data_IF_527621531634
#
_entry.id   IF_527621531634
#
_cell.length_a   1.000
_cell.length_b   1.000
_cell.length_c   1.000
_cell.angle_alpha   90.00
_cell.angle_beta   90.00
_cell.angle_gamma   90.00
#
_symmetry.space_group_name_H-M   'P 1'
#
loop_
_entity.id
_entity.type
_entity.pdbx_description
1 polymer ?
#
# COMPACT_ATOMS: atom_id res chain seq x y z
N UNK A 1 -17.16 -8.18 -16.46
CA UNK A 1 -17.83 -6.38 -16.34
C UNK A 1 -17.03 -6.32 -18.01
N UNK A 2 -16.97 -5.88 -18.63
CA UNK A 2 -16.67 -5.33 -20.15
C UNK A 2 -15.81 -4.01 -19.86
N UNK A 3 -14.56 -3.74 -20.19
CA UNK A 3 -13.43 -2.98 -20.54
C UNK A 3 -14.47 -1.68 -20.79
N UNK A 4 -14.99 -1.81 -21.58
CA UNK A 4 -15.43 -0.79 -22.66
C UNK A 4 -16.87 0.11 -22.22
N UNK A 5 -17.68 -1.45 -21.16
CA UNK A 5 -18.86 -0.49 -21.12
C UNK A 5 -18.77 0.28 -19.38
N UNK A 6 -19.05 0.86 -19.02
CA UNK A 6 -19.12 1.59 -17.91
C UNK A 6 -19.96 1.47 -17.00
N UNK A 7 -21.48 1.05 -17.92
CA UNK A 7 -22.45 0.35 -17.36
C UNK A 7 -22.83 -0.88 -16.13
N UNK A 8 -21.37 -1.68 -17.11
CA UNK A 8 -21.47 -3.02 -16.50
C UNK A 8 -20.01 -3.06 -15.27
N UNK A 9 -19.92 -2.00 -14.87
CA UNK A 9 -19.04 -2.12 -13.44
C UNK A 9 -19.42 -2.05 -12.29
N UNK A 10 -19.67 -2.73 -11.59
CA UNK A 10 -20.61 -2.74 -10.50
C UNK A 10 -20.05 -2.54 -9.07
N UNK A 11 -18.40 -2.84 -9.20
CA UNK A 11 -17.69 -2.67 -7.95
C UNK A 11 -16.69 -1.32 -8.36
N UNK A 12 -16.81 -0.62 -7.28
CA UNK A 12 -15.96 0.58 -6.89
C UNK A 12 -14.55 0.37 -7.60
N UNK A 13 -13.87 -0.80 -6.05
CA UNK A 13 -12.52 -0.57 -5.73
C UNK A 13 -12.33 -2.49 -5.60
N UNK A 14 -11.58 -2.69 -6.27
CA UNK A 14 -10.70 -4.32 -5.66
C UNK A 14 -9.52 -4.66 -5.98
N UNK A 15 -9.47 -5.04 -4.29
CA UNK A 15 -7.82 -5.62 -3.94
C UNK A 15 -7.92 -6.55 -4.25
N UNK A 16 -7.18 -7.18 -5.34
CA UNK A 16 -7.17 -8.73 -6.29
C UNK A 16 -6.33 -9.54 -5.16
N UNK A 17 -6.21 -10.86 -4.71
CA UNK A 17 -5.39 -11.64 -4.38
C UNK A 17 -4.36 -11.86 -5.44
N UNK A 18 -3.56 -12.02 -5.11
CA UNK A 18 -1.59 -12.47 -5.84
C UNK A 18 -1.76 -14.11 -6.36
N UNK A 19 -1.40 -14.17 -7.51
CA UNK A 19 -1.33 -15.71 -8.39
C UNK A 19 0.47 -15.51 -8.22
N UNK A 20 1.10 -14.84 -8.66
CA UNK A 20 2.11 -14.42 -8.94
C UNK A 20 3.46 -13.13 -8.19
N UNK A 21 4.64 -14.06 -8.46
CA UNK A 21 5.13 -13.00 -7.67
C UNK A 21 6.42 -12.85 -8.45
N UNK A 22 6.98 -11.59 -8.02
CA UNK A 22 8.38 -11.65 -9.40
C UNK A 22 9.74 -10.64 -8.27
N UNK A 23 10.73 -11.09 -8.84
CA UNK A 23 11.99 -10.16 -8.38
C UNK A 23 11.93 -8.67 -8.91
N UNK A 24 12.04 -8.00 -8.06
CA UNK A 24 12.00 -6.52 -8.12
C UNK A 24 13.10 -5.90 -9.43
N UNK A 25 14.23 -6.51 -8.59
CA UNK A 25 15.34 -6.12 -9.11
C UNK A 25 15.49 -6.64 -10.77
N UNK A 26 14.63 -7.70 -10.91
CA UNK A 26 14.81 -8.07 -12.67
C UNK A 26 13.68 -7.40 -13.24
N UNK A 27 12.13 -7.21 -12.72
CA UNK A 27 11.50 -6.87 -13.30
C UNK A 27 11.44 -5.37 -13.27
N UNK A 28 11.92 -5.00 -12.44
CA UNK A 28 11.88 -3.07 -12.07
C UNK A 28 13.12 -2.68 -11.62
N UNK A 29 14.14 -2.76 -12.60
CA UNK A 29 15.56 -2.46 -11.74
C UNK A 29 16.27 -0.97 -11.31
N UNK A 30 15.66 -0.22 -12.31
CA UNK A 30 15.47 1.32 -11.69
C UNK A 30 14.19 1.42 -10.64
N UNK A 31 13.19 0.95 -10.37
CA UNK A 31 12.56 1.23 -9.31
C UNK A 31 13.82 0.21 -8.21
N UNK A 32 14.30 -1.02 -8.12
CA UNK A 32 15.19 -1.37 -7.16
C UNK A 32 16.66 -0.52 -6.60
N UNK A 33 16.69 0.13 -8.11
CA UNK A 33 18.01 0.79 -8.03
C UNK A 33 17.67 2.25 -6.73
N UNK A 34 16.34 2.85 -6.98
CA UNK A 34 15.70 4.06 -6.27
C UNK A 34 15.63 3.56 -4.95
N UNK A 35 14.75 2.13 -4.54
CA UNK A 35 14.72 1.52 -3.35
C UNK A 35 16.15 1.60 -2.62
N UNK A 36 17.22 0.60 -3.08
CA UNK A 36 18.32 0.49 -2.46
C UNK A 36 19.17 2.20 -2.59
N UNK A 37 18.95 3.23 -3.18
CA UNK A 37 19.49 4.36 -2.87
C UNK A 37 18.81 5.01 -1.63
N UNK A 38 17.68 5.26 -1.53
CA UNK A 38 16.91 5.54 -0.47
C UNK A 38 17.02 4.83 0.98
N UNK A 39 17.31 3.64 0.89
CA UNK A 39 16.98 2.63 1.92
C UNK A 39 18.84 2.50 2.21
N UNK A 40 20.07 3.15 1.90
CA UNK A 40 20.63 3.25 2.11
C UNK A 40 22.01 1.73 1.90
N UNK A 41 21.32 1.04 0.98
CA UNK A 41 22.46 -0.31 0.04
C UNK A 41 21.72 -1.15 -0.16
N UNK A 42 21.70 -2.05 -0.78
CA UNK A 42 21.10 -3.36 -0.76
C UNK A 42 21.00 -4.65 0.32
N UNK A 43 21.73 -3.99 0.77
CA UNK A 43 22.75 -5.05 2.00
C UNK A 43 21.73 -4.77 3.11
N UNK A 44 20.95 -3.54 3.22
CA UNK A 44 19.97 -2.97 4.42
C UNK A 44 18.35 -3.52 3.89
N UNK A 45 18.14 -3.93 2.42
CA UNK A 45 16.86 -4.25 2.20
C UNK A 45 16.78 -5.77 2.04
N UNK A 46 15.70 -6.24 2.80
CA UNK A 46 14.97 -7.61 2.72
C UNK A 46 14.68 -7.62 1.38
N UNK A 47 15.63 -8.94 0.69
CA UNK A 47 15.68 -9.50 -0.52
C UNK A 47 14.07 -10.28 -0.31
N UNK A 48 13.43 -11.18 0.55
CA UNK A 48 12.24 -11.89 0.48
C UNK A 48 10.71 -11.26 0.41
N UNK A 49 11.38 -9.89 1.26
CA UNK A 49 10.09 -9.02 1.49
C UNK A 49 10.03 -7.69 0.26
N UNK A 50 10.95 -8.21 -0.83
CA UNK A 50 11.02 -7.27 -1.87
C UNK A 50 10.71 -7.60 -3.31
N UNK A 51 9.93 -8.46 -2.98
CA UNK A 51 9.08 -8.91 -4.45
C UNK A 51 7.52 -8.12 -4.73
N UNK A 52 7.92 -8.04 -6.06
CA UNK A 52 6.31 -7.53 -6.41
C UNK A 52 5.25 -8.24 -7.01
N UNK A 53 4.55 -8.43 -6.26
CA UNK A 53 2.73 -9.28 -6.81
C UNK A 53 2.43 -8.69 -7.91
N UNK A 54 1.53 -9.69 -8.43
CA UNK A 54 0.04 -9.53 -9.10
C UNK A 54 -0.95 -9.13 -8.08
N UNK A 55 -0.79 -8.51 -7.53
CA UNK A 55 -1.92 -8.28 -6.39
C UNK A 55 -2.71 -7.29 -6.69
N UNK A 56 -3.29 -6.59 -8.15
CA UNK A 56 -3.79 -5.10 -8.52
C UNK A 56 -4.49 -4.72 -7.35
N UNK A 57 -4.96 -3.59 -7.49
CA UNK A 57 -5.89 -2.39 -6.71
C UNK A 57 -6.18 -2.10 -8.23
N UNK A 58 -7.63 -2.14 -8.26
CA UNK A 58 -8.17 -1.54 -9.38
C UNK A 58 -9.06 -0.66 -8.74
N UNK A 59 -9.47 0.42 -9.50
CA UNK A 59 -10.31 1.38 -8.80
C UNK A 59 -11.09 2.25 -10.00
N UNK A 60 -12.61 1.62 -10.42
CA UNK A 60 -12.98 2.02 -11.71
C UNK A 60 -14.29 3.14 -11.28
N UNK A 61 -14.00 3.67 -9.97
CA UNK A 61 -14.90 4.35 -9.60
C UNK A 61 -16.26 4.62 -9.62
N UNK A 62 -17.33 5.36 -8.93
CA UNK A 62 -19.17 5.01 -8.76
C UNK A 62 -19.32 5.83 -10.05
N UNK A 63 -20.52 5.41 -10.28
CA UNK A 63 -21.87 6.25 -11.07
C UNK A 63 -22.06 7.43 -10.14
N UNK A 64 -22.44 7.40 -9.00
CA UNK A 64 -22.35 8.37 -7.87
C UNK A 64 -21.15 9.73 -7.77
N UNK A 65 -19.81 9.20 -7.68
CA UNK A 65 -18.52 10.07 -7.93
C UNK A 65 -18.35 10.72 -9.39
N UNK A 66 -18.93 10.53 -9.97
CA UNK A 66 -18.54 10.77 -11.55
C UNK A 66 -19.05 12.38 -11.51
N UNK A 67 -17.97 13.18 -12.07
CA UNK A 67 -17.89 14.53 -12.24
C UNK A 67 -17.57 14.81 -11.14
N UNK A 68 -17.57 14.77 -10.04
CA UNK A 68 -17.70 15.06 -8.44
C UNK A 68 -16.21 15.11 -7.89
N UNK A 69 -15.67 16.22 -8.05
CA UNK A 69 -14.51 16.99 -7.06
C UNK A 69 -14.74 16.11 -5.01
N UNK A 70 -14.11 15.73 -5.09
CA UNK A 70 -14.17 15.89 -3.34
C UNK A 70 -12.96 16.09 -2.69
N UNK A 71 -13.23 17.08 -1.81
CA UNK A 71 -11.95 17.84 -1.08
C UNK A 71 -11.13 16.16 -0.70
N UNK A 72 -9.75 16.28 -0.64
CA UNK A 72 -8.76 15.55 0.33
C UNK A 72 -9.16 14.94 2.31
N UNK A 73 -9.54 16.26 2.59
CA UNK A 73 -9.88 16.28 4.33
C UNK A 73 -11.54 15.42 4.19
N UNK A 74 -12.17 15.54 3.19
CA UNK A 74 -13.71 14.84 3.50
C UNK A 74 -13.04 13.52 2.73
N UNK A 75 -12.23 12.96 2.19
CA UNK A 75 -11.69 11.42 2.03
C UNK A 75 -12.12 10.53 2.95
N UNK A 76 -12.09 9.29 2.94
CA UNK A 76 -12.26 8.55 4.16
C UNK A 76 -11.12 7.25 3.52
N UNK A 77 -10.51 6.46 4.61
CA UNK A 77 -9.30 5.64 4.60
C UNK A 77 -8.26 5.60 4.54
N UNK A 78 -8.43 7.08 5.14
CA UNK A 78 -6.41 7.86 5.37
C UNK A 78 -5.77 6.33 6.01
N UNK A 79 -4.47 6.47 6.12
CA UNK A 79 -3.95 5.42 6.66
C UNK A 79 -2.12 5.43 6.46
N UNK A 80 -1.70 5.24 7.55
CA UNK A 80 -0.31 4.88 6.78
C UNK A 80 -0.14 3.06 6.71
N UNK A 81 0.70 2.73 5.64
CA UNK A 81 0.52 0.98 5.99
C UNK A 81 1.60 0.52 6.99
N UNK A 82 1.19 -0.88 6.87
CA UNK A 82 1.78 -1.53 8.68
C UNK A 82 0.31 -2.29 9.46
N UNK A 83 -0.73 -2.70 8.68
CA UNK A 83 -2.05 -3.56 9.27
C UNK A 83 -1.24 -4.58 9.86
N UNK A 84 -0.16 -5.24 9.65
CA UNK A 84 0.41 -6.68 10.15
C UNK A 84 1.12 -6.73 10.99
N UNK A 85 1.72 -5.56 11.94
CA UNK A 85 2.78 -5.59 12.81
C UNK A 85 2.51 -4.44 14.01
N UNK A 86 2.78 -4.34 15.02
CA UNK A 86 2.71 -3.09 16.16
C UNK A 86 3.66 -2.06 15.55
N UNK A 87 3.35 -0.47 15.22
CA UNK A 87 3.94 0.28 15.18
C UNK A 87 5.18 0.41 15.81
N UNK A 88 6.15 0.59 15.33
CA UNK A 88 7.58 1.77 16.00
C UNK A 88 7.92 2.84 15.19
N UNK A 89 8.65 3.97 16.08
CA UNK A 89 9.65 4.85 14.90
C UNK A 89 10.40 4.19 14.14
N UNK A 90 11.02 3.12 14.70
CA UNK A 90 12.01 2.07 13.76
C UNK A 90 11.92 1.13 13.12
N UNK A 91 10.44 0.83 12.87
CA UNK A 91 9.84 -0.26 12.51
C UNK A 91 10.60 -0.89 10.96
N UNK A 92 11.33 -2.39 10.73
CA UNK A 92 11.55 -2.51 9.77
C UNK A 92 10.60 -3.30 8.61
N UNK A 93 9.30 -3.26 9.33
CA UNK A 93 8.24 -4.17 8.78
C UNK A 93 7.68 -3.10 7.34
N UNK A 94 7.89 -2.09 7.16
CA UNK A 94 7.68 -1.04 6.27
C UNK A 94 8.29 0.18 6.10
N UNK A 95 9.28 -0.33 5.20
CA UNK A 95 10.44 0.64 4.90
C UNK A 95 9.97 2.34 3.63
N UNK A 96 8.90 1.53 3.20
CA UNK A 96 8.82 2.54 2.20
C UNK A 96 7.21 2.11 1.57
N UNK A 97 6.72 3.29 1.34
CA UNK A 97 5.74 3.11 0.44
C UNK A 97 5.61 3.17 -0.88
N UNK A 98 5.37 2.06 -1.61
CA UNK A 98 5.64 1.69 -3.27
C UNK A 98 4.21 1.75 -4.25
N UNK A 99 4.57 2.40 -5.02
CA UNK A 99 3.12 2.88 -5.84
C UNK A 99 3.54 2.58 -7.36
N UNK A 100 3.46 1.32 -8.10
CA UNK A 100 3.72 0.72 -9.06
C UNK A 100 2.54 1.51 -10.53
N UNK A 101 2.61 1.99 -11.24
CA UNK A 101 1.21 2.49 -11.95
C UNK A 101 1.26 1.43 -13.12
N UNK A 102 0.43 1.06 -13.11
CA UNK A 102 -0.15 -0.11 -14.30
C UNK A 102 -1.19 0.36 -15.51
N UNK A 103 -1.41 1.86 -15.22
CA UNK A 103 -2.89 2.27 -15.95
C UNK A 103 -1.80 3.92 -15.47
N UNK A 104 -2.23 4.47 -16.92
CA UNK A 104 -2.21 6.14 -17.07
C UNK A 104 -3.01 6.55 -15.90
N UNK A 105 -2.89 7.40 -14.82
CA UNK A 105 -3.63 8.54 -13.88
C UNK A 105 -3.46 9.79 -14.23
N UNK A 106 -4.70 10.14 -14.68
CA UNK A 106 -4.12 11.95 -15.08
C UNK A 106 -5.06 12.40 -13.63
N UNK A 107 -5.03 13.84 -13.78
CA UNK A 107 -5.59 14.18 -12.27
C UNK A 107 -7.20 14.03 -12.57
N UNK A 108 -7.89 13.71 -11.03
CA UNK A 108 -8.86 13.28 -10.93
C UNK A 108 -9.42 11.57 -11.43
N UNK A 109 -8.31 10.85 -11.69
CA UNK A 109 -7.94 9.88 -12.46
C UNK A 109 -8.17 8.53 -11.41
N UNK A 110 -8.53 8.86 -10.10
CA UNK A 110 -8.22 7.99 -8.91
C UNK A 110 -7.43 7.56 -8.31
N UNK A 111 -6.12 8.48 -8.72
CA UNK A 111 -5.00 8.40 -8.16
C UNK A 111 -5.01 8.47 -6.75
N UNK A 112 -3.75 7.85 -5.69
CA UNK A 112 -3.28 7.55 -4.58
C UNK A 112 -3.57 8.92 -4.02
N UNK A 113 -4.06 9.57 -3.14
CA UNK A 113 -3.94 10.68 -2.47
C UNK A 113 -2.96 10.87 -1.72
N UNK A 114 -2.01 11.40 -1.36
CA UNK A 114 -0.57 11.75 0.00
C UNK A 114 -1.01 13.10 0.52
N UNK A 115 -0.61 12.58 1.50
CA UNK A 115 -0.56 13.72 2.72
C UNK A 115 1.46 13.81 3.11
N UNK A 116 2.11 14.64 2.70
CA UNK A 116 3.76 14.13 3.13
C UNK A 116 3.72 15.30 4.01
N UNK A 117 2.96 16.69 4.52
CA UNK A 117 3.13 17.08 5.74
C UNK A 117 2.58 16.36 7.10
N UNK A 118 2.06 15.20 6.84
CA UNK A 118 1.24 14.67 7.95
C UNK A 118 2.69 13.57 8.38
N UNK A 119 3.62 13.46 7.62
CA UNK A 119 5.08 12.59 8.34
C UNK A 119 5.30 13.00 9.50
N UNK A 120 5.32 14.45 9.44
CA UNK A 120 5.34 15.26 10.81
C UNK A 120 4.69 15.02 11.99
N UNK A 121 4.00 14.67 11.88
CA UNK A 121 2.84 14.16 12.97
C UNK A 121 2.83 12.54 13.41
N UNK A 122 2.49 11.93 12.30
CA UNK A 122 2.91 10.58 12.77
C UNK A 122 4.23 10.21 13.01
N UNK A 123 5.39 10.79 12.61
CA UNK A 123 6.90 10.47 12.89
C UNK A 123 6.73 11.26 14.51
N UNK A 124 6.09 12.44 15.44
CA UNK A 124 6.14 12.65 16.41
C UNK A 124 5.22 11.77 17.17
N UNK A 125 4.07 11.03 16.86
CA UNK A 125 3.34 10.08 17.41
C UNK A 125 4.16 9.20 17.85
N UNK A 126 4.91 8.50 16.54
CA UNK A 126 5.64 7.37 17.36
C UNK A 126 6.63 7.36 18.14
N UNK A 127 7.43 8.82 18.45
CA UNK A 127 8.54 9.27 18.59
C UNK A 127 7.97 9.34 20.49
N UNK A 128 6.68 9.09 20.76
CA UNK A 128 6.23 10.29 21.82
C UNK A 128 5.66 8.70 22.76
N UNK A 129 5.45 7.55 21.59
CA UNK A 129 4.84 6.62 22.01
C UNK A 129 5.51 5.56 22.30
N UNK A 130 7.09 5.09 22.10
CA UNK A 130 8.07 4.37 22.63
C UNK A 130 7.92 2.26 22.86
N UNK A 131 6.86 2.23 23.96
CA UNK A 131 6.01 1.10 24.27
C UNK A 131 5.27 0.24 23.24
N UNK A 132 4.87 1.46 21.79
CA UNK A 132 4.56 0.54 20.73
C UNK A 132 2.81 1.23 20.35
N UNK A 133 2.19 1.25 19.07
CA UNK A 133 0.92 2.04 18.76
C UNK A 133 0.44 0.50 17.95
N UNK A 134 -1.08 0.80 18.28
CA UNK A 134 -1.57 -0.21 17.59
C UNK A 134 -1.56 0.28 15.67
N UNK A 135 -2.07 -0.80 14.49
CA UNK A 135 -1.96 -0.01 13.40
C UNK A 135 -3.13 0.84 12.82
N UNK A 136 -3.80 1.15 14.14
CA UNK A 136 -4.53 2.47 14.39
C UNK A 136 -4.35 3.69 14.88
N UNK A 137 -2.86 3.47 15.26
CA UNK A 137 -2.43 4.59 16.59
C UNK A 137 -2.68 4.61 17.40
N UNK A 138 -3.48 3.56 18.06
CA UNK A 138 -4.07 3.66 19.34
C UNK A 138 -2.46 3.39 20.46
N UNK A 139 -2.04 3.69 21.54
CA UNK A 139 -1.10 3.52 22.42
C UNK A 139 -1.35 2.84 23.33
N UNK A 140 -0.14 1.59 23.18
CA UNK A 140 -0.43 0.48 23.90
C UNK A 140 -0.97 0.14 25.12
N UNK A 141 -0.56 1.64 25.99
CA UNK A 141 -1.19 1.90 27.26
C UNK A 141 -2.66 2.14 27.33
N UNK A 142 -3.33 2.06 26.03
CA UNK A 142 -4.77 2.16 25.72
C UNK A 142 -4.84 1.12 25.15
N UNK A 143 -4.68 0.24 24.52
CA UNK A 143 -4.93 -0.69 23.80
C UNK A 143 -4.00 -1.87 24.18
N UNK A 144 -3.38 -2.98 25.26
CA UNK A 144 -2.32 -3.73 25.45
C UNK A 144 -2.32 -5.18 24.87
N UNK A 145 -3.35 -5.08 24.64
CA UNK A 145 -3.24 -6.76 24.07
C UNK A 145 -3.50 -6.38 21.98
N UNK A 146 -3.85 -4.96 21.93
CA UNK A 146 -4.16 -4.50 20.26
C UNK A 146 -4.96 -5.16 19.82
N UNK A 147 -6.26 -5.44 20.36
CA UNK A 147 -7.61 -5.71 20.32
C UNK A 147 -8.01 -4.90 18.73
N UNK A 148 -8.77 -5.51 17.78
CA UNK A 148 -9.13 -4.41 16.68
C UNK A 148 -10.26 -3.44 17.04
N UNK A 149 -9.75 -2.04 17.19
CA UNK A 149 -10.35 -0.74 17.34
C UNK A 149 -12.08 -0.77 16.71
N UNK A 150 -12.76 -0.59 17.53
CA UNK A 150 -14.32 -0.11 16.91
C UNK A 150 -14.06 1.01 16.44
N UNK A 151 -13.45 2.22 16.42
CA UNK A 151 -13.15 3.27 15.73
C UNK A 151 -12.37 3.49 14.28
N UNK A 152 -11.70 2.31 14.28
CA UNK A 152 -11.09 1.97 12.44
C UNK A 152 -10.10 3.18 12.30
N UNK A 153 -10.51 3.95 11.48
CA UNK A 153 -9.43 4.65 10.74
C UNK A 153 -9.92 6.49 11.31
N UNK A 154 -10.40 6.37 12.79
CA UNK A 154 -10.44 7.57 13.22
C UNK A 154 -9.27 8.37 13.25
N UNK A 155 -7.93 8.15 13.82
CA UNK A 155 -7.36 8.54 14.10
C UNK A 155 -6.20 9.76 12.66
N UNK A 156 -6.39 8.84 11.32
CA UNK A 156 -6.17 9.15 10.70
C UNK A 156 -6.62 10.32 9.69
N UNK A 157 -8.17 10.05 9.66
CA UNK A 157 -8.95 10.47 9.04
C UNK A 157 -9.21 11.81 9.64
N UNK A 158 -8.99 12.02 10.98
CA UNK A 158 -9.11 13.53 11.60
C UNK A 158 -7.83 14.11 11.12
N UNK A 159 -6.51 13.69 11.28
CA UNK A 159 -5.80 13.99 11.20
C UNK A 159 -5.56 14.57 9.34
N UNK A 160 -6.07 13.76 8.85
CA UNK A 160 -6.44 14.22 7.81
C UNK A 160 -7.40 15.74 7.14
N UNK A 161 -8.63 15.39 7.88
CA UNK A 161 -9.04 16.14 7.68
C UNK A 161 -8.83 18.04 8.33
N UNK A 162 -7.67 18.01 9.12
CA UNK A 162 -6.93 19.38 9.92
C UNK A 162 -5.84 19.56 9.47
N UNK A 163 -5.76 19.17 7.82
CA UNK A 163 -4.73 19.48 6.83
C UNK A 163 -5.40 20.39 5.89
N UNK A 164 -4.21 21.72 5.71
CA UNK A 164 -4.23 22.76 4.71
C UNK A 164 -4.31 22.04 3.63
N UNK A 165 -5.33 22.77 2.53
CA UNK A 165 -4.98 21.90 0.82
C UNK A 165 -3.39 21.72 0.71
N UNK A 166 -2.74 22.67 0.82
CA UNK A 166 -1.48 22.62 -0.18
C UNK A 166 -0.54 20.99 0.89
N UNK A 167 -1.49 20.19 1.59
CA UNK A 167 -0.68 19.45 2.45
C UNK A 167 -0.70 17.67 1.54
N UNK A 168 -2.00 18.26 0.24
CA UNK A 168 -2.22 17.24 -0.55
C UNK A 168 -1.90 17.05 -1.98
N UNK A 169 -1.18 15.75 -2.14
CA UNK A 169 -0.96 16.06 -3.68
C UNK A 169 -1.69 14.38 -4.22
N UNK A 170 -2.25 14.41 -5.53
CA UNK A 170 -2.69 13.73 -5.85
C UNK A 170 -1.29 12.69 -6.52
N UNK A 171 -1.28 11.31 -6.91
CA UNK A 171 -0.03 10.54 -7.17
C UNK A 171 -0.26 10.21 -8.83
N UNK A 172 -0.15 11.12 -9.73
CA UNK A 172 -0.71 11.14 -11.25
C UNK A 172 0.59 10.42 -11.85
N UNK A 173 0.57 10.10 -12.83
CA UNK A 173 1.36 9.48 -13.63
C UNK A 173 1.00 9.34 -14.92
N UNK A 174 2.08 8.16 -15.55
CA UNK A 174 1.83 6.76 -16.77
C UNK A 174 2.13 5.91 -16.29
N UNK A 175 1.64 4.82 -17.40
CA UNK A 175 1.68 2.77 -17.21
C UNK A 175 3.35 2.97 -17.18
N UNK A 176 3.73 2.54 -15.71
CA UNK A 176 5.42 2.30 -15.67
C UNK A 176 5.61 3.06 -14.42
N UNK A 177 5.74 4.39 -14.14
CA UNK A 177 5.85 4.76 -13.36
C UNK A 177 6.04 4.49 -12.47
N UNK A 178 6.42 4.99 -11.19
CA UNK A 178 6.88 3.84 -9.90
C UNK A 178 6.98 5.29 -8.65
N UNK A 179 6.28 5.44 -7.43
CA UNK A 179 6.34 6.24 -6.71
C UNK A 179 7.08 5.71 -5.43
N UNK A 180 7.87 6.10 -5.07
CA UNK A 180 8.98 5.67 -3.72
C UNK A 180 8.87 6.61 -2.83
N UNK A 181 8.14 6.29 -1.17
CA UNK A 181 6.89 7.31 -0.47
C UNK A 181 7.83 7.15 0.87
N UNK A 182 8.12 7.96 1.73
CA UNK A 182 8.24 7.86 3.09
C UNK A 182 7.41 6.59 3.87
N UNK A 183 7.79 6.07 4.55
CA UNK A 183 6.87 4.75 5.15
C UNK A 183 5.94 5.26 5.82
N UNK A 184 5.92 6.64 6.50
CA UNK A 184 4.83 7.38 7.36
C UNK A 184 4.30 8.29 6.68
N UNK A 185 4.13 8.32 5.15
CA UNK A 185 3.07 8.67 3.93
C UNK A 185 1.82 8.59 4.60
N UNK A 186 1.22 9.37 5.07
CA UNK A 186 -0.35 9.40 4.93
C UNK A 186 -1.07 9.58 3.77
N UNK A 187 -1.82 8.93 3.29
CA UNK A 187 -2.03 8.19 2.12
C UNK A 187 -3.73 7.77 2.00
N UNK A 188 -4.54 7.82 1.25
CA UNK A 188 -5.73 7.14 0.48
C UNK A 188 -6.07 7.38 -0.70
N UNK A 189 -7.31 6.09 -1.28
CA UNK A 189 -7.56 6.38 -2.33
C UNK A 189 -8.27 7.56 -2.68
N UNK A 190 -7.78 8.19 -3.79
CA UNK A 190 -9.09 9.43 -4.43
C UNK A 190 -10.17 8.85 -4.95
N UNK A 191 -11.20 9.85 -5.11
CA UNK A 191 -12.36 9.43 -6.12
C UNK A 191 -12.23 9.27 -7.27
N UNK A 192 -12.69 8.89 -7.48
CA UNK A 192 -12.18 8.25 -9.76
C UNK A 192 -13.17 9.35 -10.11
N UNK A 193 -13.07 10.33 -10.28
CA UNK A 193 -14.37 10.74 -10.88
C UNK A 193 -14.59 10.85 -12.61
N UNK A 194 -13.63 10.98 -12.80
CA UNK A 194 -13.27 10.33 -14.49
C UNK A 194 -13.88 9.12 -14.68
N UNK A 195 -14.01 8.11 -13.48
CA UNK A 195 -14.36 6.60 -13.81
C UNK A 195 -13.23 5.89 -14.81
N UNK A 196 -12.38 6.49 -14.92
CA UNK A 196 -11.22 6.10 -15.91
C UNK A 196 -10.68 4.32 -15.54
N UNK A 197 -10.31 3.10 -15.91
CA UNK A 197 -9.88 2.00 -15.30
C UNK A 197 -8.75 2.30 -14.85
N UNK A 198 -8.30 2.39 -13.28
CA UNK A 198 -7.13 2.62 -12.74
C UNK A 198 -6.62 1.76 -11.76
N UNK A 199 -5.33 0.90 -12.09
CA UNK A 199 -4.44 -0.51 -11.83
C UNK A 199 -3.46 0.14 -10.91
N UNK A 200 -3.07 -0.09 -9.82
CA UNK A 200 -1.73 -0.14 -9.40
C UNK A 200 -1.48 -1.25 -8.28
N UNK A 201 -0.22 -1.41 -8.20
CA UNK A 201 -0.08 -2.04 -6.86
C UNK A 201 0.70 -1.41 -5.74
N UNK A 202 0.48 -2.15 -4.56
CA UNK A 202 1.12 -1.64 -3.39
C UNK A 202 2.19 -2.65 -2.91
N UNK A 203 3.29 -2.83 -2.92
CA UNK A 203 4.01 -3.99 -2.74
C UNK A 203 4.92 -3.26 -1.19
N UNK A 204 5.00 -4.19 -0.12
CA UNK A 204 5.88 -3.50 0.71
C UNK A 204 7.54 -3.86 0.43
N UNK A 205 7.95 -3.04 1.12
CA UNK A 205 9.18 -3.38 1.45
C UNK A 205 9.57 -3.12 2.30
N UNK A 206 10.65 -4.05 3.33
CA UNK A 206 10.88 -4.02 4.42
C UNK A 206 12.26 -4.20 4.76
N UNK A 207 13.27 -4.00 5.52
CA UNK A 207 14.52 -3.35 5.75
C UNK A 207 15.10 -4.87 6.55
N UNK A 208 16.16 -5.00 6.71
CA UNK A 208 16.47 -6.76 6.92
C UNK A 208 16.59 -6.01 9.31
N UNK A 209 17.17 -4.91 9.29
CA UNK A 209 17.27 -4.30 10.59
C UNK A 209 16.64 -3.25 10.90
N UNK A 210 16.26 -3.04 11.81
CA UNK A 210 15.21 -1.30 12.31
C UNK A 210 16.09 -0.42 12.05
N UNK A 211 15.14 0.84 11.68
CA UNK A 211 15.79 2.20 11.74
C UNK A 211 16.87 2.30 12.88
N UNK A 212 17.80 2.52 12.71
CA UNK A 212 19.24 2.83 13.71
C UNK A 212 19.05 4.87 13.79
N UNK A 213 18.04 5.62 14.37
CA UNK A 213 18.45 7.17 14.45
C UNK A 213 19.16 7.72 15.43
N UNK A 214 19.95 6.95 16.37
CA UNK A 214 21.20 7.38 17.09
C UNK A 214 22.41 6.70 16.77
N UNK A 215 23.06 7.22 15.58
CA UNK A 215 24.34 6.46 14.50
C UNK A 215 25.32 7.46 15.10
N UNK A 216 26.29 7.38 15.64
CA UNK A 216 27.69 8.12 15.90
C UNK A 216 28.31 8.26 14.37
N UNK A 217 28.41 7.49 13.26
CA UNK A 217 29.13 7.86 12.04
C UNK A 217 27.68 8.56 11.61
N UNK A 218 27.20 9.01 11.58
CA UNK A 218 25.68 9.75 10.84
C UNK A 218 25.57 9.18 9.61
N UNK A 219 25.68 7.94 9.33
CA UNK A 219 25.55 7.47 8.07
C UNK A 219 24.00 6.82 8.01
N UNK A 220 23.30 7.80 8.22
CA UNK A 220 21.71 7.18 8.10
C UNK A 220 21.03 7.48 6.80
N UNK A 221 20.75 6.70 6.52
CA UNK A 221 19.28 6.42 5.08
C UNK A 221 18.84 7.76 4.70
N UNK A 222 17.92 7.57 3.10
CA UNK A 222 16.98 9.16 3.46
C UNK A 222 15.89 9.12 3.86
N UNK A 223 15.51 7.82 4.18
CA UNK A 223 14.42 7.74 5.51
C UNK A 223 14.61 8.26 6.40
N UNK A 224 16.01 7.70 7.41
CA UNK A 224 16.18 7.93 8.59
C UNK A 224 16.50 9.53 8.67
N UNK A 225 16.94 10.08 7.43
CA UNK A 225 17.25 11.77 7.89
C UNK A 225 15.99 12.39 7.41
N UNK A 226 15.25 11.56 6.73
CA UNK A 226 13.41 12.35 6.50
C UNK A 226 12.94 12.36 8.05
N UNK A 227 12.81 11.65 8.38
CA UNK A 227 12.36 11.32 10.19
C UNK A 227 12.88 11.94 10.83
N UNK A 228 14.32 12.09 11.04
CA UNK A 228 15.10 12.69 12.02
C UNK A 228 14.72 14.28 11.64
N UNK A 229 14.51 15.23 10.58
CA UNK A 229 14.09 15.98 10.00
C UNK A 229 12.62 16.68 10.74
N UNK A 230 11.91 15.30 10.72
CA UNK A 230 10.59 15.51 10.43
C UNK A 230 10.18 15.70 12.20
N UNK A 231 11.21 15.54 13.16
CA UNK A 231 11.34 15.69 14.32
C UNK A 231 12.10 16.57 14.50
N UNK A 232 12.32 17.48 13.99
CA UNK A 232 13.40 18.74 14.28
C UNK A 232 14.73 18.09 15.04
N UNK A 233 15.07 17.01 15.02
CA UNK A 233 16.17 16.19 15.34
C UNK A 233 17.24 15.72 14.44
N UNK A 234 19.04 16.30 14.99
CA UNK A 234 19.93 15.82 13.75
C UNK A 234 20.14 14.19 14.47
N UNK A 235 20.12 13.42 15.52
CA UNK A 235 19.95 12.28 16.28
C UNK A 235 18.99 12.20 16.94
N UNK A 236 18.58 10.57 17.57
CA UNK A 236 18.46 10.41 18.69
C UNK A 236 18.67 9.80 19.66
N UNK A 237 19.88 10.24 20.96
CA UNK A 237 20.52 9.92 21.76
C UNK A 237 19.75 9.31 22.85
N UNK A 238 20.40 8.18 22.54
CA UNK A 238 19.47 7.21 23.99
C UNK A 238 17.92 6.44 23.95
N UNK A 239 17.37 7.10 22.72
CA UNK A 239 15.96 6.73 22.27
C UNK A 239 15.95 5.00 21.99
N UNK A 240 14.78 4.15 22.21
CA UNK A 240 14.51 2.92 22.22
C UNK A 240 13.37 2.17 22.16
N UNK A 241 12.85 1.60 21.34
CA UNK A 241 10.98 0.53 21.78
C UNK A 241 11.43 0.35 23.04
N UNK A 242 10.34 0.57 23.74
CA UNK A 242 10.10 0.07 25.21
C UNK A 242 9.30 -0.94 25.26
N UNK A 243 8.98 -1.73 24.09
CA UNK A 243 7.77 -2.52 23.96
C UNK A 243 8.12 -3.74 22.81
N UNK A 244 7.53 -4.94 23.48
CA UNK A 244 7.95 -6.19 22.10
C UNK A 244 7.17 -6.03 20.93
N UNK A 245 8.23 -6.21 19.81
CA UNK A 245 7.79 -6.00 18.28
C UNK A 245 6.72 -7.04 18.62
N UNK A 246 5.38 -6.71 17.84
CA UNK A 246 4.52 -8.46 17.52
C UNK A 246 3.35 -7.70 16.31
N UNK A 247 3.79 -9.20 15.69
CA UNK A 247 2.92 -9.47 14.17
C UNK A 247 1.12 -9.39 15.05
N UNK A 248 0.61 -8.73 13.52
CA UNK A 248 -0.99 -8.64 13.95
C UNK A 248 -0.92 -9.15 12.03
N UNK A 249 -2.33 -10.47 12.89
CA UNK A 249 -2.83 -10.98 11.34
C UNK A 249 -4.05 -9.99 10.93
N UNK A 250 -4.26 -9.00 9.88
CA UNK A 250 -5.21 -8.50 9.58
C UNK A 250 -5.92 -9.01 8.79
N UNK A 251 -7.47 -8.85 9.17
CA UNK A 251 -8.83 -9.33 9.01
C UNK A 251 -8.69 -9.54 7.09
N UNK A 252 -8.17 -8.56 6.19
CA UNK A 252 -7.86 -8.47 4.74
C UNK A 252 -7.38 -9.84 4.78
N UNK A 253 -6.69 -10.55 5.11
CA UNK A 253 -5.77 -12.01 4.88
C UNK A 253 -7.10 -12.53 4.75
N UNK A 254 -8.00 -13.00 5.59
CA UNK A 254 -9.09 -13.88 5.16
C UNK A 254 -9.69 -14.21 4.42
N UNK A 255 -10.05 -12.26 3.86
CA UNK A 255 -10.96 -12.04 2.96
C UNK A 255 -10.22 -12.09 1.12
N UNK A 256 -8.74 -12.43 1.09
CA UNK A 256 -8.27 -12.65 0.06
C UNK A 256 -7.91 -13.64 -0.31
N UNK A 257 -7.45 -14.50 1.39
CA UNK A 257 -7.67 -16.22 0.91
C UNK A 257 -9.12 -16.76 0.67
N UNK A 258 -10.14 -16.45 0.63
CA UNK A 258 -11.32 -16.41 -0.24
C UNK A 258 -11.47 -16.54 -1.87
N UNK A 259 -11.57 -14.92 -1.51
CA UNK A 259 -11.42 -14.56 -3.07
C UNK A 259 -10.02 -15.26 -4.00
N UNK A 260 -8.94 -15.75 -3.50
CA UNK A 260 -7.82 -16.47 -4.65
C UNK A 260 -8.68 -17.67 -4.47
N UNK A 261 -9.26 -18.50 -3.36
CA UNK A 261 -10.16 -19.72 -3.58
C UNK A 261 -10.91 -19.62 -4.69
N UNK A 262 -12.04 -18.99 -4.63
CA UNK A 262 -13.35 -18.71 -5.76
C UNK A 262 -12.64 -18.34 -7.01
N UNK A 263 -11.96 -17.94 -7.06
CA UNK A 263 -11.07 -17.45 -8.89
C UNK A 263 -10.24 -18.77 -9.22
N UNK A 264 -9.49 -19.38 -8.68
CA UNK A 264 -9.33 -21.00 -8.52
C UNK A 264 -9.77 -21.26 -8.81
N UNK A 265 -11.51 -21.78 -8.45
CA UNK A 265 -12.24 -22.59 -9.09
C UNK A 265 -12.80 -22.29 -9.72
N UNK A 266 -12.96 -20.67 -10.39
CA UNK A 266 -13.57 -20.44 -11.61
C UNK A 266 -12.30 -20.51 -12.85
N UNK A 267 -10.95 -20.31 -12.42
CA UNK A 267 -10.48 -20.61 -13.88
C UNK A 267 -10.31 -22.01 -13.94
N UNK A 268 -10.45 -23.10 -12.92
CA UNK A 268 -10.73 -24.51 -13.47
C UNK A 268 -11.59 -24.88 -14.55
N UNK A 269 -12.63 -24.56 -13.55
CA UNK A 269 -14.47 -24.58 -14.31
C UNK A 269 -14.39 -24.18 -15.67
N UNK A 270 -13.82 -23.04 -15.67
CA UNK A 270 -12.98 -22.47 -17.62
C UNK A 270 -12.02 -23.49 -18.31
N UNK A 271 -11.58 -23.93 -17.70
CA UNK A 271 -10.55 -24.86 -18.85
C UNK A 271 -11.16 -26.03 -18.79
N UNK A 272 -12.04 -26.91 -17.79
CA UNK A 272 -12.45 -28.24 -18.18
C UNK A 272 -13.52 -27.35 -19.09
N UNK A 273 -13.91 -26.40 -19.23
CA UNK A 273 -15.24 -25.90 -19.89
C UNK A 273 -14.75 -25.72 -21.53
N UNK A 274 -13.36 -25.61 -21.26
CA UNK A 274 -12.64 -24.91 -23.19
C UNK A 274 -11.93 -26.86 -23.18
N UNK A 275 -11.62 -27.11 -22.57
CA UNK A 275 -11.27 -28.66 -23.08
C UNK A 275 -12.19 -29.68 -23.25
N UNK A 276 -13.28 -29.44 -22.64
CA UNK A 276 -14.34 -30.10 -23.08
C UNK A 276 -15.16 -29.80 -23.84
N UNK A 277 -14.97 -28.63 -25.05
CA UNK A 277 -15.18 -28.28 -25.92
C UNK A 277 -14.67 -28.22 -27.43
N UNK A 278 -13.06 -28.25 -27.07
CA UNK A 278 -11.85 -28.99 -28.05
C UNK A 278 -12.38 -30.67 -28.24
N UNK A 279 -12.44 -31.83 -27.28
CA UNK A 279 -12.97 -33.02 -27.31
C UNK A 279 -14.22 -33.16 -28.54
N UNK A 280 -14.96 -31.80 -28.53
CA UNK A 280 -16.20 -32.44 -29.36
C UNK A 280 -16.33 -31.85 -30.66
N UNK A 281 -15.52 -31.24 -31.30
CA UNK A 281 -15.07 -30.64 -32.28
C UNK A 281 -14.12 -31.93 -33.95
N UNK A 282 -13.91 -33.15 -32.83
CA UNK A 282 -13.47 -33.55 -33.77
C UNK A 282 -13.88 -35.34 -33.81
N UNK A 283 -14.95 -35.12 -34.17
CA UNK A 283 -16.04 -36.21 -35.80
C UNK A 283 -16.86 -35.31 -36.66
N UNK A 284 -16.01 -35.44 -37.49
CA UNK A 284 -16.78 -34.90 -38.96
C UNK A 284 -16.19 -35.93 -40.10
N UNK A 285 -17.22 -37.26 -40.32
CA UNK A 285 -17.32 -38.33 -41.00
C UNK A 285 -16.81 -38.04 -42.86
N UNK A 286 -16.73 -38.52 -42.91
CA UNK A 286 -16.05 -38.43 -44.33
C UNK A 286 -17.07 -38.53 -45.25
N UNK A 287 -18.05 -37.50 -46.23
CA UNK A 287 -18.93 -38.00 -47.27
C UNK A 287 -18.38 -38.96 -47.98
N UNK A 288 -18.96 -40.04 -48.77
CA UNK A 288 -18.63 -41.06 -49.39
C UNK A 288 -18.85 -40.36 -50.89
#
# INVERSE_FOLDING_TARGET
>A
MDPNDMSTWTTERTNMPWHNAFNVADLAPKAWAGICSLLGGSSRVDPEASSWKDSFIVNLGTPAGHDKVVNPQELTGWHVDGDFFVHYLDSPEQALLVIPLWSDIVPGGGGTMICPRAIDVVAKHLYEHPEGVSPRMSPRAQNPEFKQEAQGLKWFNELASAMPDEAFVEATGVVGDVYLLHPLMLHSASNNQLRKVRVITNPPVSVREPFCFDREDGAYSVVERKTLKALGKGRLEGWRIQGDRRRIVPERMRIQQEMKRKEEDRLRKLKEATEGVEVRTAEVEPVA
#
